data_IF_607978578806
#
_entry.id   IF_607978578806
#
_cell.length_a   1.000
_cell.length_b   1.000
_cell.length_c   1.000
_cell.angle_alpha   90.00
_cell.angle_beta   90.00
_cell.angle_gamma   90.00
#
_symmetry.space_group_name_H-M   'P 1'
#
loop_
_entity.id
_entity.type
_entity.pdbx_description
1 polymer ?
#
# COMPACT_ATOMS: atom_id res chain seq x y z
N UNK A 1 10.66 24.61 7.04
CA UNK A 1 11.35 24.18 5.84
C UNK A 1 11.60 22.28 6.08
N UNK A 2 11.51 22.12 7.22
CA UNK A 2 12.16 21.18 8.10
C UNK A 2 10.74 19.69 7.58
N UNK A 3 9.60 20.47 7.79
CA UNK A 3 8.90 19.87 8.19
C UNK A 3 8.09 19.48 6.25
N UNK A 4 8.57 20.65 5.38
CA UNK A 4 8.20 20.40 4.11
C UNK A 4 9.19 19.08 3.18
N UNK A 5 10.22 19.10 3.87
CA UNK A 5 11.10 18.00 3.19
C UNK A 5 10.78 16.90 3.37
N UNK A 6 10.78 16.21 4.89
CA UNK A 6 9.97 15.29 5.50
C UNK A 6 8.56 14.76 4.98
N UNK A 7 7.96 15.80 4.85
CA UNK A 7 6.47 15.36 4.36
C UNK A 7 6.60 14.47 2.79
N UNK A 8 7.60 15.20 2.05
CA UNK A 8 7.57 14.36 0.94
C UNK A 8 8.73 13.50 0.98
N UNK A 9 9.55 13.31 1.59
CA UNK A 9 10.58 11.58 1.41
C UNK A 9 9.76 10.85 2.19
N UNK A 10 9.18 10.94 3.54
CA UNK A 10 8.87 10.11 4.22
C UNK A 10 7.60 9.26 3.60
N UNK A 11 6.55 10.06 2.91
CA UNK A 11 5.21 9.16 2.43
C UNK A 11 5.49 8.78 0.70
N UNK A 12 6.83 8.75 0.36
CA UNK A 12 6.77 7.91 -0.89
C UNK A 12 8.17 7.31 -1.20
N UNK A 13 8.50 6.30 0.18
CA UNK A 13 9.44 5.34 0.24
C UNK A 13 9.46 3.83 -0.86
N UNK A 14 10.04 4.74 -2.02
CA UNK A 14 10.33 3.60 -3.14
C UNK A 14 11.29 3.37 -3.27
N UNK A 15 11.81 1.80 -4.21
CA UNK A 15 12.59 1.23 -4.64
C UNK A 15 14.08 2.31 -5.00
N UNK A 16 12.83 3.02 -6.36
CA UNK A 16 13.95 3.77 -6.61
C UNK A 16 14.60 5.08 -5.93
N UNK A 17 13.64 5.06 -4.86
CA UNK A 17 14.19 6.58 -3.69
C UNK A 17 15.25 5.73 -2.77
N UNK A 18 15.45 4.98 -2.83
CA UNK A 18 16.52 4.58 -2.04
C UNK A 18 17.93 4.19 -2.65
N UNK A 19 17.77 3.99 -4.25
CA UNK A 19 19.06 3.67 -5.00
C UNK A 19 19.55 4.94 -5.32
N UNK A 20 18.49 6.04 -5.66
CA UNK A 20 18.45 7.89 -5.61
C UNK A 20 19.75 7.82 -4.50
N UNK A 21 19.33 7.87 -2.91
CA UNK A 21 20.11 8.01 -2.09
C UNK A 21 20.91 7.32 -2.28
N UNK A 22 21.47 6.35 -2.56
CA UNK A 22 22.75 5.63 -2.35
C UNK A 22 23.58 5.97 -3.66
N UNK A 23 23.44 6.51 -4.96
CA UNK A 23 23.82 7.19 -5.83
C UNK A 23 24.27 8.85 -5.66
N UNK A 24 23.55 9.10 -4.26
CA UNK A 24 23.58 10.74 -3.63
C UNK A 24 22.64 11.62 -4.61
N UNK A 25 22.13 11.28 -5.44
CA UNK A 25 21.13 11.96 -6.56
C UNK A 25 20.10 12.95 -5.64
N UNK A 26 19.73 12.74 -4.57
CA UNK A 26 18.67 13.16 -3.65
C UNK A 26 19.34 13.76 -2.64
N UNK A 27 20.52 14.36 -2.79
CA UNK A 27 21.78 14.60 -1.73
C UNK A 27 22.58 13.48 -0.92
N UNK A 28 23.45 13.57 0.53
CA UNK A 28 24.06 12.75 1.04
C UNK A 28 23.37 13.06 2.28
N UNK A 29 23.62 11.62 3.00
CA UNK A 29 22.76 11.40 4.28
C UNK A 29 24.15 11.48 5.15
N UNK A 30 24.04 12.94 6.29
CA UNK A 30 25.39 13.71 6.85
C UNK A 30 24.96 12.48 8.49
N UNK A 31 23.78 12.14 8.99
CA UNK A 31 23.32 11.62 9.89
C UNK A 31 22.40 10.70 9.99
N UNK A 32 22.69 9.54 10.66
CA UNK A 32 21.20 8.83 10.62
C UNK A 32 21.21 8.68 11.86
N UNK A 33 19.66 8.00 12.19
CA UNK A 33 19.08 7.84 13.81
C UNK A 33 18.02 6.19 13.14
N UNK A 34 18.34 5.81 14.09
CA UNK A 34 18.36 3.98 14.12
C UNK A 34 18.00 3.61 14.76
N UNK A 35 16.22 3.52 15.22
CA UNK A 35 15.66 2.56 16.39
C UNK A 35 15.82 1.04 16.33
N UNK A 36 16.11 0.88 17.63
CA UNK A 36 16.54 -0.47 17.94
C UNK A 36 16.05 -1.05 19.02
N UNK A 37 15.23 -2.54 18.97
CA UNK A 37 15.17 -3.37 20.63
C UNK A 37 16.57 -3.74 21.13
N UNK A 38 17.65 -3.73 20.28
CA UNK A 38 18.93 -4.36 21.29
C UNK A 38 20.13 -4.20 20.50
N UNK A 39 21.22 -3.82 20.85
CA UNK A 39 22.54 -3.76 20.67
C UNK A 39 23.22 -4.27 21.05
N UNK A 40 24.15 -5.42 20.34
CA UNK A 40 25.18 -6.69 20.81
C UNK A 40 26.50 -6.41 20.37
N UNK A 41 27.88 -6.31 21.33
CA UNK A 41 29.01 -6.30 20.35
C UNK A 41 29.49 -7.52 20.42
N UNK A 42 30.05 -7.64 19.47
CA UNK A 42 30.38 -9.37 19.04
C UNK A 42 31.56 -9.21 18.31
N UNK A 43 32.73 -9.77 17.96
CA UNK A 43 34.14 -9.75 17.51
C UNK A 43 34.46 -8.55 17.51
N UNK A 44 34.33 -7.32 17.87
CA UNK A 44 34.54 -5.99 17.61
C UNK A 44 33.83 -5.25 16.93
N UNK A 45 32.41 -5.75 16.50
CA UNK A 45 31.29 -5.40 15.81
C UNK A 45 30.05 -4.74 16.14
N UNK A 46 29.14 -3.93 16.17
CA UNK A 46 27.89 -3.89 16.60
C UNK A 46 27.24 -4.79 15.68
N UNK A 47 26.70 -5.37 16.30
CA UNK A 47 24.72 -5.34 15.76
C UNK A 47 23.64 -4.86 16.41
N UNK A 48 22.98 -3.98 15.50
CA UNK A 48 22.13 -3.40 16.02
C UNK A 48 20.78 -4.37 15.31
N UNK A 49 19.94 -4.66 16.34
CA UNK A 49 18.71 -5.54 16.41
C UNK A 49 17.83 -4.46 16.25
N UNK A 50 16.58 -4.24 14.95
CA UNK A 50 15.34 -3.45 15.18
C UNK A 50 14.32 -3.95 15.33
N UNK A 51 13.38 -2.58 15.62
CA UNK A 51 11.85 -2.72 16.04
C UNK A 51 11.45 -3.77 15.51
N UNK A 52 9.78 -3.47 15.31
CA UNK A 52 8.80 -3.75 14.27
C UNK A 52 9.05 -3.00 12.81
N UNK A 53 9.70 -2.43 12.61
CA UNK A 53 9.56 -1.50 11.56
C UNK A 53 10.97 -1.47 10.78
N UNK A 54 11.48 -1.64 9.48
CA UNK A 54 12.88 -1.81 9.09
C UNK A 54 12.97 -0.30 8.38
N UNK A 55 11.65 -0.60 7.37
CA UNK A 55 11.98 0.96 6.58
C UNK A 55 13.47 0.74 5.61
N UNK A 56 13.77 2.11 5.67
CA UNK A 56 15.25 2.15 4.77
C UNK A 56 16.81 1.83 5.81
N UNK A 57 16.42 1.88 7.08
CA UNK A 57 17.49 1.43 8.39
C UNK A 57 18.74 1.27 7.44
N UNK A 58 18.78 0.08 7.28
CA UNK A 58 19.65 -0.16 6.79
C UNK A 58 20.67 0.15 5.96
N UNK A 59 20.09 1.21 4.97
CA UNK A 59 20.48 1.94 3.71
C UNK A 59 21.01 3.71 4.43
N UNK A 60 19.99 3.88 5.15
CA UNK A 60 20.41 5.33 6.36
C UNK A 60 21.80 4.70 7.09
N UNK A 61 21.65 3.62 8.03
CA UNK A 61 22.61 3.00 8.73
C UNK A 61 24.41 2.99 7.43
N UNK A 62 24.10 2.71 6.38
CA UNK A 62 25.19 2.47 5.25
C UNK A 62 25.63 3.56 4.77
N UNK A 63 24.85 4.28 4.62
CA UNK A 63 25.12 5.95 4.14
C UNK A 63 25.57 7.03 4.58
N UNK A 64 24.97 7.04 6.02
CA UNK A 64 25.46 7.85 6.92
C UNK A 64 26.96 8.67 6.99
N UNK A 65 27.50 9.40 6.13
CA UNK A 65 28.86 9.45 6.23
C UNK A 65 29.60 9.90 7.72
N UNK A 66 28.83 10.99 8.57
CA UNK A 66 28.85 10.95 10.15
C UNK A 66 28.60 10.14 10.91
N UNK A 67 27.99 8.76 10.38
CA UNK A 67 27.59 7.47 11.22
C UNK A 67 26.24 7.91 11.73
N UNK A 68 25.95 7.01 12.90
CA UNK A 68 24.25 7.02 13.46
C UNK A 68 24.27 7.31 14.66
N UNK A 69 23.06 7.89 15.29
CA UNK A 69 22.42 7.63 16.19
C UNK A 69 21.64 6.68 16.39
N UNK A 70 21.80 5.77 17.62
CA UNK A 70 20.86 4.74 17.94
C UNK A 70 19.96 5.04 19.00
N UNK A 71 18.59 5.15 18.76
CA UNK A 71 17.87 5.24 19.85
C UNK A 71 17.55 3.22 20.32
N UNK A 72 18.12 3.16 21.56
CA UNK A 72 17.65 2.19 21.78
C UNK A 72 15.86 1.99 22.94
N UNK A 73 15.35 1.77 22.35
CA UNK A 73 13.99 1.57 23.11
C UNK A 73 13.21 0.26 23.46
N UNK A 74 13.53 0.34 24.51
CA UNK A 74 13.56 -0.56 25.66
C UNK A 74 12.06 -1.34 25.47
N UNK A 75 10.79 -0.22 25.10
CA UNK A 75 9.52 -0.58 25.37
C UNK A 75 9.29 -2.17 23.87
N UNK A 76 9.80 -1.80 23.01
CA UNK A 76 10.06 -2.87 22.21
C UNK A 76 10.62 -4.10 22.60
N UNK A 77 10.36 -5.52 22.90
CA UNK A 77 10.92 -6.18 23.06
C UNK A 77 12.07 -7.23 22.23
N UNK A 78 13.24 -7.75 23.06
CA UNK A 78 14.30 -8.54 22.10
C UNK A 78 13.64 -9.63 21.69
N UNK A 79 12.43 -10.17 22.15
CA UNK A 79 12.07 -11.40 21.38
C UNK A 79 11.96 -11.16 19.91
N UNK A 80 11.35 -10.23 19.78
CA UNK A 80 11.35 -10.31 17.98
C UNK A 80 12.85 -10.57 16.73
N UNK A 81 14.37 -10.38 17.64
CA UNK A 81 15.19 -10.92 17.34
C UNK A 81 15.21 -12.15 16.52
N UNK A 82 15.07 -12.24 15.51
CA UNK A 82 14.96 -13.53 14.81
C UNK A 82 14.07 -13.55 13.39
N UNK A 83 13.17 -12.20 13.76
CA UNK A 83 12.46 -12.20 12.72
C UNK A 83 12.83 -11.41 11.46
N UNK A 84 13.87 -11.04 11.61
CA UNK A 84 14.19 -10.17 10.48
C UNK A 84 14.81 -10.41 9.31
N UNK A 85 15.05 -10.47 8.37
CA UNK A 85 16.44 -10.85 7.03
C UNK A 85 16.74 -9.37 6.32
N UNK A 86 17.87 -8.64 7.35
CA UNK A 86 18.28 -7.75 6.43
C UNK A 86 19.18 -8.21 5.25
N UNK A 87 18.95 -7.73 4.13
CA UNK A 87 19.69 -8.14 3.04
C UNK A 87 19.37 -6.84 2.66
N UNK A 88 21.16 -5.88 2.27
CA UNK A 88 21.20 -4.97 1.02
C UNK A 88 21.28 -5.26 -0.12
N UNK A 89 20.52 -4.25 -0.81
CA UNK A 89 20.78 -4.82 -2.34
C UNK A 89 21.63 -4.26 -2.81
N UNK A 90 22.62 -4.42 -3.34
CA UNK A 90 23.63 -3.84 -4.18
C UNK A 90 23.71 -2.57 -5.01
N UNK A 91 24.45 -1.57 -5.15
CA UNK A 91 24.50 -0.19 -6.55
C UNK A 91 23.57 -1.17 -7.50
N UNK A 92 22.85 0.46 -8.19
CA UNK A 92 22.55 -0.13 -9.41
C UNK A 92 23.96 -0.73 -10.37
N UNK A 93 23.99 -1.70 -11.62
CA UNK A 93 24.97 -2.03 -12.40
C UNK A 93 25.65 -3.14 -11.77
N UNK A 94 25.96 -3.12 -10.34
CA UNK A 94 26.31 -4.31 -9.18
C UNK A 94 25.28 -5.55 -8.79
N UNK A 95 24.12 -4.81 -9.54
CA UNK A 95 23.03 -6.13 -8.78
C UNK A 95 22.68 -7.67 -9.13
N UNK A 96 23.09 -8.63 -8.52
CA UNK A 96 23.00 -9.51 -8.88
C UNK A 96 21.16 -9.57 -8.54
N UNK A 97 20.35 -10.89 -9.42
CA UNK A 97 18.94 -11.19 -8.79
C UNK A 97 18.66 -11.27 -7.60
N UNK A 98 17.96 -11.12 -7.07
CA UNK A 98 17.40 -11.53 -5.29
C UNK A 98 16.36 -12.70 -5.34
N UNK A 99 17.32 -13.48 -4.99
CA UNK A 99 16.63 -15.01 -5.16
C UNK A 99 15.47 -15.30 -3.69
N UNK A 100 14.25 -14.50 -4.40
CA UNK A 100 13.29 -15.02 -3.29
C UNK A 100 11.96 -15.63 -4.04
N UNK A 101 11.87 -16.51 -4.20
CA UNK A 101 10.88 -17.61 -4.78
C UNK A 101 9.64 -18.20 -3.82
N UNK A 102 9.73 -17.53 -2.18
CA UNK A 102 8.28 -17.82 -1.05
C UNK A 102 8.68 -16.56 -0.43
N UNK A 103 7.29 -15.68 0.56
CA UNK A 103 7.25 -15.00 1.03
C UNK A 103 8.23 -14.29 2.20
N UNK A 104 8.40 -16.00 3.10
CA UNK A 104 9.41 -16.47 4.08
C UNK A 104 10.94 -17.04 3.95
N UNK A 105 11.39 -16.73 2.45
CA UNK A 105 12.83 -17.03 2.14
C UNK A 105 13.43 -16.29 2.62
N UNK A 106 14.86 -16.72 3.70
CA UNK A 106 15.62 -15.85 4.37
C UNK A 106 16.59 -15.89 3.27
N UNK A 107 17.30 -14.67 2.84
CA UNK A 107 18.69 -13.95 2.18
C UNK A 107 19.23 -13.31 3.11
N UNK A 108 18.95 -12.76 4.46
CA UNK A 108 20.24 -11.77 4.68
C UNK A 108 20.27 -12.28 6.41
N UNK A 109 20.96 -11.14 6.92
CA UNK A 109 20.98 -11.35 8.73
C UNK A 109 20.03 -10.34 9.39
N UNK A 110 20.01 -11.46 10.67
CA UNK A 110 18.63 -10.85 11.44
C UNK A 110 18.92 -9.41 12.05
N UNK A 111 19.80 -8.81 12.16
CA UNK A 111 20.39 -7.50 12.31
C UNK A 111 21.83 -6.28 11.35
N UNK A 112 21.70 -5.33 11.66
CA UNK A 112 22.70 -4.74 10.68
C UNK A 112 23.95 -4.83 11.35
N UNK A 113 25.06 -4.85 10.65
CA UNK A 113 26.51 -4.94 11.33
C UNK A 113 27.20 -3.86 11.34
N UNK A 114 27.42 -2.84 12.06
CA UNK A 114 28.47 -1.89 12.02
C UNK A 114 30.04 -1.74 12.33
N UNK A 115 31.02 -0.64 12.36
CA UNK A 115 32.19 -0.87 13.28
C UNK A 115 31.26 0.24 14.36
N UNK A 116 32.25 -0.04 15.94
CA UNK A 116 31.87 0.73 16.66
C UNK A 116 32.01 2.44 16.60
N UNK A 117 32.83 2.83 15.71
CA UNK A 117 33.30 4.57 15.62
C UNK A 117 32.26 4.62 14.48
N UNK A 118 31.39 3.85 13.88
CA UNK A 118 30.36 4.75 13.03
C UNK A 118 29.07 4.48 13.69
N UNK A 119 28.98 4.31 14.96
CA UNK A 119 27.70 4.87 16.34
C UNK A 119 28.45 5.75 17.02
N UNK A 120 27.64 7.25 16.97
CA UNK A 120 28.22 8.39 17.53
C UNK A 120 27.61 8.78 18.77
N UNK A 121 26.02 7.52 19.24
CA UNK A 121 25.51 7.98 20.29
C UNK A 121 24.72 6.73 20.63
N UNK A 122 24.03 6.25 21.72
CA UNK A 122 23.03 5.61 22.33
C UNK A 122 22.07 6.18 23.00
N UNK A 123 20.38 6.84 22.39
CA UNK A 123 19.98 7.08 23.22
C UNK A 123 18.84 5.46 23.84
N UNK A 124 18.80 5.86 25.65
CA UNK A 124 17.91 5.02 25.82
C UNK A 124 16.23 5.72 25.93
N UNK A 125 15.68 4.50 25.53
CA UNK A 125 14.14 5.34 25.36
C UNK A 125 12.94 4.07 25.73
N UNK A 126 11.82 4.70 26.22
CA UNK A 126 10.75 3.38 26.73
C UNK A 126 9.69 4.24 26.17
N UNK A 127 9.09 4.00 25.07
CA UNK A 127 8.12 4.49 24.23
C UNK A 127 7.02 3.46 23.49
N UNK A 128 6.07 3.79 23.65
CA UNK A 128 5.53 2.72 22.42
C UNK A 128 5.35 3.48 21.57
N UNK A 129 4.95 2.43 20.43
CA UNK A 129 4.46 3.39 18.81
C UNK A 129 3.23 3.93 19.19
N UNK A 130 3.04 5.17 18.42
CA UNK A 130 1.87 5.84 18.40
C UNK A 130 0.76 5.20 16.74
N UNK A 131 0.72 4.23 16.68
CA UNK A 131 0.07 4.21 15.79
C UNK A 131 -1.59 3.62 16.43
N UNK A 132 -2.54 4.53 15.51
CA UNK A 132 -3.90 4.73 16.24
C UNK A 132 -4.25 3.01 15.87
N UNK A 133 -5.62 3.05 16.80
CA UNK A 133 -6.18 1.67 16.13
C UNK A 133 -7.03 1.63 14.85
N UNK A 134 -7.57 0.53 14.51
CA UNK A 134 -8.18 0.37 13.15
C UNK A 134 -9.25 0.99 13.30
N UNK A 135 -10.29 1.39 12.85
CA UNK A 135 -12.08 2.15 13.12
C UNK A 135 -12.21 0.34 12.39
N UNK A 136 -13.58 -0.66 12.88
CA UNK A 136 -14.33 -1.51 13.08
C UNK A 136 -14.78 -1.38 11.28
N UNK A 137 -14.80 -2.64 11.08
CA UNK A 137 -15.62 -2.79 9.73
C UNK A 137 -17.29 -2.17 9.76
N UNK A 138 -17.12 -1.59 8.77
CA UNK A 138 -18.84 -0.68 8.32
C UNK A 138 -19.55 -1.86 7.24
N UNK A 139 -20.74 -1.68 7.22
CA UNK A 139 -21.37 -2.51 5.90
C UNK A 139 -21.12 -2.50 4.87
N UNK A 140 -20.30 -1.23 4.13
CA UNK A 140 -19.50 -0.85 3.27
C UNK A 140 -18.09 -1.39 3.33
N UNK A 141 -17.63 -1.56 3.99
CA UNK A 141 -16.45 -2.10 4.14
C UNK A 141 -16.78 -3.53 3.78
N UNK A 142 -17.30 -4.29 4.64
CA UNK A 142 -17.62 -5.64 4.41
C UNK A 142 -18.27 -6.23 3.16
N UNK A 143 -18.71 -5.31 2.34
CA UNK A 143 -19.42 -5.59 1.04
C UNK A 143 -18.33 -5.72 0.05
N UNK A 144 -17.24 -4.27 0.01
CA UNK A 144 -16.38 -4.30 -0.51
C UNK A 144 -15.20 -5.28 -0.08
N UNK A 145 -15.26 -6.21 0.78
CA UNK A 145 -14.49 -7.39 1.16
C UNK A 145 -15.25 -8.64 0.80
N UNK A 146 -16.50 -8.57 0.56
CA UNK A 146 -17.09 -9.45 -0.04
C UNK A 146 -17.14 -9.92 -1.60
N UNK A 147 -17.34 -8.64 -2.17
CA UNK A 147 -16.97 -8.71 -3.64
C UNK A 147 -15.72 -8.65 -4.05
N UNK A 148 -14.14 -8.69 -3.25
CA UNK A 148 -13.20 -8.90 -3.65
C UNK A 148 -13.13 -10.13 -3.42
N UNK A 149 -13.48 -10.60 -2.62
CA UNK A 149 -13.29 -12.21 -2.41
C UNK A 149 -13.97 -13.04 -3.70
N UNK A 150 -15.12 -12.87 -3.66
CA UNK A 150 -15.65 -13.31 -4.68
C UNK A 150 -14.90 -13.46 -6.12
N UNK A 151 -14.60 -12.25 -6.07
CA UNK A 151 -13.69 -11.38 -7.39
C UNK A 151 -12.12 -12.82 -7.55
N UNK A 152 -11.52 -12.60 -6.40
CA UNK A 152 -10.48 -13.38 -6.42
C UNK A 152 -10.86 -15.44 -6.71
N UNK A 153 -11.97 -15.69 -6.41
CA UNK A 153 -12.13 -16.84 -5.88
C UNK A 153 -12.70 -16.97 -7.87
N UNK A 154 -13.08 -16.46 -8.42
CA UNK A 154 -13.71 -16.05 -9.85
C UNK A 154 -12.43 -16.08 -10.80
N UNK A 155 -11.18 -15.71 -10.23
CA UNK A 155 -10.06 -15.52 -11.04
C UNK A 155 -9.39 -16.95 -11.29
N UNK A 156 -9.35 -17.91 -9.80
CA UNK A 156 -8.90 -18.50 -9.46
C UNK A 156 -9.61 -20.16 -10.16
N UNK A 157 -10.83 -19.67 -10.33
CA UNK A 157 -11.93 -20.41 -11.33
C UNK A 157 -11.54 -20.93 -12.52
N UNK A 158 -11.36 -19.29 -13.07
CA UNK A 158 -11.06 -19.05 -14.50
C UNK A 158 -9.42 -19.77 -14.70
N UNK A 159 -8.32 -20.25 -13.88
CA UNK A 159 -7.02 -20.63 -13.82
C UNK A 159 -6.42 -19.27 -13.58
N UNK A 160 -6.52 -18.58 -13.71
CA UNK A 160 -5.77 -16.76 -13.69
C UNK A 160 -4.93 -17.32 -12.55
N UNK A 161 -5.15 -17.42 -11.66
CA UNK A 161 -4.38 -17.40 -9.74
C UNK A 161 -4.87 -19.11 -9.81
N UNK A 162 -3.28 -19.47 -8.60
CA UNK A 162 -3.57 -20.73 -9.02
C UNK A 162 -3.51 -20.58 -7.19
N UNK A 163 -4.81 -21.62 -6.98
CA UNK A 163 -5.31 -22.08 -5.64
C UNK A 163 -4.25 -22.10 -4.70
N UNK A 164 -3.03 -22.67 -4.79
CA UNK A 164 -2.44 -23.02 -3.80
C UNK A 164 -1.15 -22.13 -3.90
N UNK A 165 -1.21 -20.87 -4.48
CA UNK A 165 0.03 -20.20 -4.25
C UNK A 165 -0.80 -18.35 -4.17
N UNK A 166 -1.70 -18.47 -4.11
CA UNK A 166 -2.29 -17.19 -3.42
C UNK A 166 -1.62 -15.95 -2.58
N UNK A 167 -0.73 -14.91 -3.47
CA UNK A 167 -0.18 -14.11 -2.48
C UNK A 167 -0.78 -12.60 -2.59
N UNK A 168 -1.04 -12.53 -1.25
CA UNK A 168 -1.55 -10.89 -1.45
C UNK A 168 -1.16 -9.92 -0.96
N UNK A 169 -1.05 -8.69 -1.30
CA UNK A 169 -0.57 -7.25 -0.90
C UNK A 169 -1.85 -6.27 -0.13
N UNK A 170 -1.61 -6.31 1.06
CA UNK A 170 -2.48 -5.35 1.30
C UNK A 170 -2.54 -4.24 1.88
N UNK A 171 -3.00 -3.10 1.45
CA UNK A 171 -3.01 -1.31 1.51
C UNK A 171 -3.23 -1.33 2.73
N UNK A 172 -2.94 0.17 3.40
CA UNK A 172 -3.37 0.61 4.65
C UNK A 172 -4.42 1.17 4.91
N UNK A 173 -4.97 1.17 5.99
CA UNK A 173 -5.84 1.20 6.94
C UNK A 173 -7.17 0.70 6.63
N UNK A 174 -8.15 1.58 7.52
CA UNK A 174 -9.52 0.45 8.33
C UNK A 174 -10.29 -0.16 7.07
N UNK A 175 -10.39 0.51 5.87
CA UNK A 175 -10.83 -0.25 4.76
C UNK A 175 -9.79 -1.66 4.58
N UNK A 176 -8.77 -1.65 3.63
CA UNK A 176 -7.87 -2.41 3.58
C UNK A 176 -7.99 -3.36 4.63
N UNK A 177 -7.54 -3.50 5.93
CA UNK A 177 -8.08 -4.32 6.90
C UNK A 177 -9.37 -4.95 7.17
N UNK A 178 -9.77 -3.99 6.85
CA UNK A 178 -12.02 -4.76 6.74
C UNK A 178 -11.56 -5.90 5.39
N UNK A 179 -11.24 -5.01 4.64
CA UNK A 179 -10.91 -6.09 3.44
C UNK A 179 -10.15 -7.61 3.11
N UNK A 180 -9.19 -7.36 4.30
CA UNK A 180 -8.00 -8.56 4.40
C UNK A 180 -8.88 -9.33 5.86
N UNK A 181 -10.24 -8.73 6.92
CA UNK A 181 -10.41 -10.11 6.83
C UNK A 181 -12.09 -10.52 6.76
N UNK A 182 -12.51 -9.88 5.73
CA UNK A 182 -13.72 -10.54 4.99
C UNK A 182 -12.65 -11.75 3.97
N UNK A 183 -11.97 -11.45 3.50
CA UNK A 183 -10.83 -12.77 2.94
C UNK A 183 -10.43 -13.83 4.12
N UNK A 184 -10.38 -13.60 5.15
CA UNK A 184 -9.73 -14.43 6.29
C UNK A 184 -11.72 -15.55 6.65
N UNK A 185 -12.65 -14.43 6.67
CA UNK A 185 -13.80 -15.18 7.05
C UNK A 185 -14.45 -16.12 5.68
N UNK A 186 -13.84 -15.93 4.81
CA UNK A 186 -14.45 -16.71 3.20
C UNK A 186 -13.89 -17.90 3.17
N UNK A 187 -14.80 -18.93 3.43
CA UNK A 187 -14.62 -20.63 2.91
C UNK A 187 -14.10 -20.67 1.78
N UNK A 188 -14.20 -19.89 1.01
CA UNK A 188 -14.03 -20.53 -0.56
C UNK A 188 -12.48 -19.94 -1.10
N UNK A 189 -12.33 -18.75 -0.14
CA UNK A 189 -10.84 -18.30 -0.56
C UNK A 189 -10.06 -19.42 0.70
N UNK A 190 -9.04 -19.90 -0.23
CA UNK A 190 -7.88 -20.86 0.26
C UNK A 190 -7.06 -19.90 1.44
N UNK A 191 -6.11 -20.77 2.01
CA UNK A 191 -5.11 -20.49 2.94
C UNK A 191 -4.02 -19.67 2.47
N UNK A 192 -3.78 -18.20 2.25
CA UNK A 192 -2.56 -17.36 1.71
C UNK A 192 -1.61 -17.39 1.83
N UNK A 193 -0.80 -16.89 1.36
CA UNK A 193 0.43 -15.90 1.87
C UNK A 193 0.26 -14.44 1.72
N UNK A 194 1.23 -13.95 2.29
CA UNK A 194 1.16 -12.30 2.07
C UNK A 194 2.59 -11.63 2.50
N UNK A 195 2.63 -10.66 1.17
CA UNK A 195 3.92 -9.73 0.68
C UNK A 195 3.71 -8.29 0.40
N UNK A 196 3.79 -8.04 1.19
CA UNK A 196 3.73 -6.30 1.64
C UNK A 196 4.19 -5.21 1.92
N UNK A 197 4.10 -4.10 2.19
CA UNK A 197 4.65 -3.00 2.27
C UNK A 197 4.79 -3.15 3.92
N UNK A 198 3.72 -3.21 4.98
CA UNK A 198 2.85 -2.74 5.90
C UNK A 198 1.63 -3.74 6.34
N UNK A 199 1.90 -4.61 7.42
CA UNK A 199 1.03 -5.71 7.75
C UNK A 199 0.23 -4.93 9.25
N UNK A 200 -0.70 -4.58 8.94
CA UNK A 200 -2.14 -4.54 10.49
C UNK A 200 -2.36 -5.61 11.01
N UNK A 201 -3.80 -5.14 11.88
CA UNK A 201 -3.77 -6.13 12.94
C UNK A 201 -4.46 -7.07 12.50
N UNK A 202 -5.61 -7.25 11.37
CA UNK A 202 -6.38 -8.20 10.91
C UNK A 202 -5.28 -9.50 9.98
N UNK A 203 -4.10 -8.92 9.50
CA UNK A 203 -3.92 -10.16 8.40
C UNK A 203 -2.24 -10.74 10.07
N UNK A 204 -2.15 -9.95 11.13
CA UNK A 204 -1.56 -10.31 12.14
C UNK A 204 -2.74 -11.63 12.85
N UNK A 205 -3.81 -11.09 13.22
CA UNK A 205 -4.80 -12.23 13.88
C UNK A 205 -5.23 -13.48 12.53
N UNK A 206 -5.02 -13.28 11.29
CA UNK A 206 -5.15 -14.36 10.18
C UNK A 206 -3.71 -15.10 10.37
N UNK A 207 -3.05 -14.75 10.45
CA UNK A 207 -1.54 -15.62 10.79
C UNK A 207 -1.50 -16.34 11.85
N UNK A 208 -1.88 -15.84 13.05
CA UNK A 208 -2.35 -16.71 14.53
C UNK A 208 -3.48 -17.90 14.44
N UNK A 209 -4.27 -17.42 13.05
CA UNK A 209 -5.22 -18.45 12.86
C UNK A 209 -5.01 -19.85 12.33
N UNK A 210 -4.06 -19.69 11.27
CA UNK A 210 -3.63 -20.56 10.22
C UNK A 210 -3.97 -20.09 8.78
N UNK A 211 -4.74 -18.97 8.82
CA UNK A 211 -5.34 -18.55 7.63
C UNK A 211 -4.33 -18.18 6.30
N UNK A 212 -3.32 -17.08 7.35
CA UNK A 212 -2.24 -16.80 6.51
C UNK A 212 -0.84 -17.86 6.59
N UNK A 213 -0.69 -18.05 6.05
CA UNK A 213 0.63 -19.32 6.08
C UNK A 213 2.00 -18.44 6.19
N UNK A 214 2.13 -17.77 5.48
CA UNK A 214 3.08 -17.22 5.75
C UNK A 214 3.04 -15.66 5.21
N UNK A 215 3.89 -14.91 6.00
CA UNK A 215 3.72 -13.36 5.66
C UNK A 215 5.32 -12.63 5.57
N UNK A 216 5.17 -11.53 4.39
CA UNK A 216 6.83 -11.22 4.59
C UNK A 216 6.68 -9.36 4.24
N UNK A 217 7.06 -8.58 5.25
CA UNK A 217 6.55 -6.97 5.41
C UNK A 217 8.01 -6.13 5.30
N UNK A 218 7.91 -4.70 5.52
CA UNK A 218 8.83 -3.85 5.36
C UNK A 218 8.43 -3.16 6.83
N UNK A 219 7.26 -3.20 7.68
CA UNK A 219 6.93 -2.77 9.09
C UNK A 219 5.41 -3.72 9.17
N UNK A 220 5.45 -3.08 10.35
CA UNK A 220 4.10 -3.55 11.51
C UNK A 220 3.62 -2.54 11.85
N UNK A 221 2.42 -2.17 11.63
CA UNK A 221 1.43 -0.95 12.12
C UNK A 221 0.37 -1.52 12.90
N UNK A 222 0.83 -1.59 14.21
CA UNK A 222 0.23 -1.96 14.99
C UNK A 222 -0.15 -0.95 16.18
N UNK A 223 -1.46 -1.14 16.92
CA UNK A 223 -1.77 -0.30 17.95
C UNK A 223 -0.16 -1.14 19.43
N UNK A 224 -0.04 -0.42 20.32
CA UNK A 224 0.26 -0.84 21.10
C UNK A 224 0.14 -2.23 22.30
N UNK A 225 -1.06 -2.27 22.40
CA UNK A 225 -2.07 -3.81 22.77
C UNK A 225 -1.62 -4.67 21.82
N UNK A 226 -1.37 -4.87 20.52
CA UNK A 226 -1.31 -5.69 19.45
C UNK A 226 0.10 -6.18 19.14
N UNK A 227 0.86 -4.86 19.60
CA UNK A 227 2.41 -4.97 19.54
C UNK A 227 2.56 -6.25 21.11
N UNK A 228 2.36 -5.58 22.34
CA UNK A 228 2.31 -6.60 23.28
C UNK A 228 2.02 -7.92 23.19
N UNK A 229 0.99 -8.04 22.48
CA UNK A 229 -0.42 -9.54 22.23
C UNK A 229 1.33 -9.97 20.73
N UNK A 230 1.90 -9.57 20.37
CA UNK A 230 2.64 -10.33 19.29
C UNK A 230 4.02 -10.78 19.95
N UNK A 231 4.14 -9.69 21.20
CA UNK A 231 5.64 -9.90 21.84
C UNK A 231 5.31 -10.78 22.39
N UNK A 232 4.29 -11.19 23.27
CA UNK A 232 3.91 -12.48 24.03
C UNK A 232 3.67 -13.99 23.63
N UNK A 233 3.03 -13.33 22.25
CA UNK A 233 2.84 -14.78 21.55
C UNK A 233 3.85 -14.99 20.69
N UNK A 234 5.20 -14.86 20.35
CA UNK A 234 5.97 -14.99 19.44
C UNK A 234 6.22 -16.14 18.68
N UNK A 235 6.23 -17.13 19.13
CA UNK A 235 5.91 -18.38 18.85
C UNK A 235 4.63 -18.45 17.87
N UNK A 236 4.06 -17.93 17.70
CA UNK A 236 2.56 -18.11 16.79
C UNK A 236 3.17 -17.41 15.62
N UNK A 237 4.38 -17.04 15.70
CA UNK A 237 4.23 -15.22 14.66
C UNK A 237 5.73 -16.59 13.81
N UNK A 238 6.60 -17.12 14.67
CA UNK A 238 7.87 -17.41 14.48
C UNK A 238 8.04 -18.33 12.98
N UNK A 239 8.43 -18.32 12.17
CA UNK A 239 8.57 -19.04 10.88
C UNK A 239 7.52 -18.77 9.75
N UNK A 240 6.50 -18.02 10.14
CA UNK A 240 5.48 -17.48 10.06
C UNK A 240 5.34 -16.15 9.15
N UNK A 241 6.06 -14.94 9.93
CA UNK A 241 5.98 -13.21 9.40
C UNK A 241 7.52 -13.16 9.71
N UNK A 242 8.09 -12.61 8.52
CA UNK A 242 9.44 -11.85 8.21
C UNK A 242 10.01 -10.31 7.97
N UNK A 243 10.34 -9.90 8.34
CA UNK A 243 10.52 -8.43 8.64
C UNK A 243 11.67 -8.06 7.64
N UNK A 244 11.57 -7.21 6.46
CA UNK A 244 12.67 -7.06 5.89
C UNK A 244 12.51 -5.50 5.49
N UNK A 245 13.50 -5.39 4.48
CA UNK A 245 14.24 -3.41 4.77
C UNK A 245 13.07 -3.43 3.10
N UNK A 246 12.46 -1.99 3.19
CA UNK A 246 11.77 -2.06 2.36
C UNK A 246 12.06 -2.17 0.76
N UNK A 247 13.68 -1.90 0.42
CA UNK A 247 14.32 -1.96 -1.01
C UNK A 247 13.80 -3.59 -0.91
N UNK A 248 13.31 -4.37 -0.29
CA UNK A 248 13.02 -5.89 -0.75
C UNK A 248 12.01 -6.24 -0.90
N UNK A 249 10.98 -5.42 0.33
CA UNK A 249 9.16 -5.45 0.53
C UNK A 249 8.60 -4.98 -0.85
N UNK A 250 9.14 -4.09 -1.32
CA UNK A 250 8.78 -3.11 -2.43
C UNK A 250 9.47 -3.83 -3.68
N UNK A 251 10.12 -4.71 -3.82
CA UNK A 251 11.29 -4.62 -4.94
C UNK A 251 10.33 -5.36 -6.10
N UNK A 252 10.22 -4.69 -7.37
CA UNK A 252 9.50 -4.68 -8.42
C UNK A 252 9.95 -6.35 -8.87
N UNK A 253 10.92 -6.69 -8.87
CA UNK A 253 11.40 -8.13 -9.63
C UNK A 253 10.51 -9.41 -8.93
N UNK A 254 10.71 -8.91 -7.35
CA UNK A 254 10.43 -10.35 -6.39
C UNK A 254 8.45 -10.09 -6.73
N UNK A 255 7.81 -9.17 -6.66
CA UNK A 255 6.39 -8.83 -6.64
C UNK A 255 5.75 -9.90 -7.54
N UNK A 256 6.41 -9.28 -9.21
CA UNK A 256 6.46 -10.30 -10.32
C UNK A 256 6.74 -11.46 -9.98
N UNK A 257 7.55 -11.85 -9.50
CA UNK A 257 8.23 -13.20 -9.51
C UNK A 257 7.29 -13.88 -8.10
N UNK A 258 6.93 -13.41 -7.99
CA UNK A 258 5.62 -13.93 -6.72
C UNK A 258 4.30 -14.00 -7.17
N UNK A 259 4.45 -13.60 -8.11
CA UNK A 259 2.78 -13.43 -8.63
C UNK A 259 1.96 -12.57 -7.20
N UNK A 260 2.30 -11.59 -6.80
CA UNK A 260 1.47 -10.85 -6.03
C UNK A 260 -0.21 -10.17 -6.21
N UNK A 261 -1.22 -10.87 -5.93
CA UNK A 261 -2.39 -9.84 -5.93
C UNK A 261 -2.34 -8.54 -5.32
N UNK A 262 -2.45 -7.34 -6.07
CA UNK A 262 -2.35 -6.14 -4.69
C UNK A 262 -3.82 -5.88 -4.71
N UNK A 263 -4.03 -5.09 -3.37
CA UNK A 263 -5.46 -4.59 -2.71
C UNK A 263 -5.02 -3.42 -2.07
N UNK A 264 -5.37 -2.64 -2.95
CA UNK A 264 -5.02 -1.10 -2.62
C UNK A 264 -5.75 -0.12 -2.53
N UNK A 265 -6.03 0.88 -1.63
CA UNK A 265 -7.44 1.80 -1.76
C UNK A 265 -7.15 3.08 -2.26
N UNK A 266 -7.55 3.43 -3.24
CA UNK A 266 -8.62 4.68 -3.89
C UNK A 266 -8.98 5.61 -2.84
N UNK A 267 -8.92 6.85 -2.98
CA UNK A 267 -9.79 8.08 -3.01
C UNK A 267 -10.55 8.16 -3.85
N UNK A 268 -10.15 8.64 -5.24
CA UNK A 268 -11.43 8.60 -6.28
C UNK A 268 -10.85 8.33 -7.57
N UNK A 269 -11.74 7.43 -8.64
CA UNK A 269 -11.04 6.68 -9.80
C UNK A 269 -12.04 7.49 -11.05
N UNK A 270 -11.30 7.48 -12.24
CA UNK A 270 -12.14 7.75 -13.50
C UNK A 270 -12.62 7.03 -13.91
N UNK A 271 -13.83 7.35 -14.93
CA UNK A 271 -14.47 6.58 -15.80
C UNK A 271 -14.11 5.45 -16.92
N UNK A 272 -12.43 5.86 -16.52
CA UNK A 272 -11.52 5.06 -17.45
C UNK A 272 -10.85 4.02 -16.91
N UNK A 273 -10.62 4.27 -15.50
CA UNK A 273 -9.91 3.57 -14.89
C UNK A 273 -8.58 4.27 -14.08
N UNK A 274 -8.28 5.39 -14.41
CA UNK A 274 -7.27 6.45 -13.22
C UNK A 274 -7.28 6.70 -11.96
N UNK A 275 -6.60 6.13 -11.39
CA UNK A 275 -6.70 5.95 -10.00
C UNK A 275 -5.89 7.62 -9.01
N UNK A 276 -6.37 8.06 -8.28
CA UNK A 276 -6.17 8.78 -7.10
C UNK A 276 -6.33 8.11 -5.51
N UNK A 277 -5.08 7.69 -5.03
CA UNK A 277 -4.70 7.10 -3.81
C UNK A 277 -4.36 8.71 -2.83
N UNK A 278 -3.90 9.56 -3.15
CA UNK A 278 -3.31 10.42 -2.55
C UNK A 278 -3.89 12.21 -1.82
N UNK A 279 -4.87 12.31 -3.18
CA UNK A 279 -5.17 13.77 -3.17
C UNK A 279 -6.64 14.09 -3.09
N UNK A 280 -7.06 14.30 -2.01
CA UNK A 280 -8.37 15.37 -1.67
C UNK A 280 -8.84 16.39 -2.56
N UNK A 281 -9.57 16.42 -3.92
CA UNK A 281 -10.30 17.61 -4.46
C UNK A 281 -8.58 17.77 -5.36
N UNK A 282 -7.89 17.25 -5.66
CA UNK A 282 -6.50 17.24 -6.31
C UNK A 282 -5.46 18.03 -5.95
N UNK A 283 -5.87 18.63 -4.65
CA UNK A 283 -5.33 20.08 -4.37
C UNK A 283 -4.49 19.69 -2.62
N UNK A 284 -5.20 18.58 -1.78
CA UNK A 284 -4.89 18.62 -0.37
C UNK A 284 -4.52 17.11 0.11
N UNK A 285 -2.96 16.93 0.16
CA UNK A 285 -2.65 15.75 0.08
C UNK A 285 -3.42 15.17 1.61
N UNK A 286 -3.79 14.01 1.41
CA UNK A 286 -4.11 12.81 2.26
C UNK A 286 -3.49 11.95 2.68
N UNK A 287 -2.78 11.63 2.34
CA UNK A 287 -1.45 10.40 2.22
C UNK A 287 -0.34 10.34 1.05
N UNK A 288 0.83 9.78 1.05
CA UNK A 288 1.75 9.56 0.22
C UNK A 288 1.30 8.35 -0.14
N UNK A 289 2.19 8.64 -1.43
CA UNK A 289 1.82 6.77 -2.39
C UNK A 289 2.30 5.67 -1.78
N UNK A 290 2.88 5.59 -0.68
CA UNK A 290 3.88 4.30 -0.38
C UNK A 290 4.13 3.64 -1.65
N UNK A 291 4.13 2.59 -0.66
CA UNK A 291 4.56 1.15 -1.92
C UNK A 291 3.19 0.75 -3.11
N UNK A 292 1.96 1.66 -2.79
CA UNK A 292 1.32 1.19 -3.81
C UNK A 292 1.51 1.62 -5.49
N UNK A 293 2.33 1.86 -5.59
CA UNK A 293 2.89 2.03 -7.10
C UNK A 293 4.23 1.28 -7.43
N UNK A 294 4.23 0.53 -6.39
CA UNK A 294 5.69 -0.59 -6.97
C UNK A 294 4.81 -1.88 -6.92
N UNK A 295 3.54 -2.52 -6.27
CA UNK A 295 2.66 -3.47 -6.14
C UNK A 295 1.62 -3.37 -7.35
N UNK A 296 0.78 -2.10 -7.72
CA UNK A 296 0.11 -1.93 -9.21
C UNK A 296 0.97 -2.28 -10.22
N UNK A 297 2.32 -1.78 -10.60
CA UNK A 297 2.69 -1.93 -11.48
C UNK A 297 3.37 -3.31 -12.12
N UNK A 298 3.41 -3.98 -10.84
CA UNK A 298 4.23 -5.05 -11.03
C UNK A 298 3.57 -6.21 -10.50
N UNK A 299 2.33 -6.29 -10.32
CA UNK A 299 1.17 -7.35 -9.10
C UNK A 299 0.98 -7.77 -10.85
N UNK A 300 0.66 -9.60 -10.89
CA UNK A 300 -0.72 -10.44 -11.22
C UNK A 300 -1.78 -9.99 -11.23
N UNK A 301 -2.63 -9.46 -10.36
CA UNK A 301 -3.31 -8.63 -10.30
C UNK A 301 -3.45 -7.13 -9.61
N UNK A 302 -3.78 -6.44 -10.22
CA UNK A 302 -3.74 -5.26 -9.81
C UNK A 302 -4.99 -4.53 -9.51
N UNK A 303 -5.78 -4.64 -8.10
CA UNK A 303 -7.46 -4.18 -7.54
C UNK A 303 -7.37 -2.90 -6.34
N UNK A 304 -7.96 -1.91 -6.64
CA UNK A 304 -8.38 -1.19 -6.00
C UNK A 304 -9.79 -1.32 -5.71
N UNK A 305 -9.99 -0.43 -3.87
CA UNK A 305 -11.18 -0.94 -3.40
C UNK A 305 -11.48 0.63 -3.08
N UNK A 306 -12.71 1.49 -3.06
CA UNK A 306 -13.08 2.45 -2.30
C UNK A 306 -14.67 2.24 -2.00
N UNK A 307 -15.21 2.97 -1.28
CA UNK A 307 -16.36 3.66 -1.28
C UNK A 307 -16.80 4.05 -2.02
N UNK A 308 -18.17 3.79 -2.28
CA UNK A 308 -18.41 4.58 -4.00
C UNK A 308 -18.70 6.08 -3.87
N UNK A 309 -19.49 6.54 -2.03
CA UNK A 309 -19.12 7.81 -2.21
C UNK A 309 -18.64 8.37 -0.60
N UNK A 310 -18.54 9.71 -0.60
CA UNK A 310 -17.70 10.23 0.54
C UNK A 310 -18.81 11.56 1.36
N UNK A 311 -18.64 11.91 2.52
CA UNK A 311 -19.38 12.82 3.02
C UNK A 311 -20.73 12.72 3.02
N UNK A 312 -21.39 11.23 3.28
CA UNK A 312 -22.82 11.58 3.32
C UNK A 312 -23.32 11.32 1.77
N UNK A 313 -23.13 11.17 0.85
CA UNK A 313 -23.20 10.58 -0.17
C UNK A 313 -22.83 11.86 -1.08
N UNK A 314 -22.28 12.82 -0.47
CA UNK A 314 -22.19 14.33 -1.06
C UNK A 314 -21.27 14.11 -2.59
N UNK A 315 -20.27 13.32 -2.28
CA UNK A 315 -19.04 13.11 -2.87
C UNK A 315 -18.82 11.44 -3.64
N UNK A 316 -19.04 11.37 -5.16
CA UNK A 316 -18.88 10.37 -5.76
C UNK A 316 -17.63 10.05 -5.48
N UNK A 317 -16.81 9.05 -5.57
CA UNK A 317 -15.37 8.33 -5.32
C UNK A 317 -15.27 7.94 -6.89
N UNK A 318 -16.04 8.05 -7.89
CA UNK A 318 -15.95 7.45 -9.35
C UNK A 318 -16.65 9.20 -10.16
N UNK A 319 -15.42 9.11 -10.67
CA UNK A 319 -15.98 10.68 -10.86
C UNK A 319 -15.68 10.96 -13.16
N UNK A 320 -15.46 11.41 -13.04
CA UNK A 320 -15.54 11.94 -15.17
C UNK A 320 -14.13 11.71 -15.37
N UNK A 321 -13.25 12.58 -14.83
CA UNK A 321 -12.28 12.48 -14.47
C UNK A 321 -11.21 12.80 -13.55
N UNK A 322 -9.90 12.31 -13.00
CA UNK A 322 -9.60 12.48 -11.67
C UNK A 322 -8.23 13.68 -11.33
N UNK A 323 -8.88 14.24 -10.07
CA UNK A 323 -8.30 15.50 -10.01
C UNK A 323 -6.76 15.19 -9.72
N UNK A 324 -6.36 14.05 -9.34
CA UNK A 324 -4.91 13.68 -9.43
C UNK A 324 -4.96 11.99 -9.94
N UNK A 325 -3.70 11.93 -10.54
CA UNK A 325 -3.21 10.52 -11.53
C UNK A 325 -2.42 10.34 -10.67
N UNK A 326 -2.19 8.89 -9.66
CA UNK A 326 -1.01 8.34 -8.93
C UNK A 326 -1.06 6.99 -9.99
N UNK A 327 -2.20 6.35 -9.89
CA UNK A 327 -2.11 5.17 -11.06
C UNK A 327 -2.81 5.54 -12.33
N UNK A 328 -2.41 5.13 -13.60
CA UNK A 328 -2.80 5.04 -14.68
C UNK A 328 -3.68 3.89 -15.09
N UNK A 329 -4.65 3.80 -15.98
CA UNK A 329 -5.92 2.79 -16.57
C UNK A 329 -4.52 1.52 -17.09
N UNK A 330 -3.62 1.82 -17.56
CA UNK A 330 -2.97 0.82 -18.06
C UNK A 330 -2.12 -0.39 -17.41
N UNK A 331 -2.41 -0.10 -15.45
CA UNK A 331 -2.04 -0.61 -15.08
C UNK A 331 -2.93 -1.02 -13.63
N UNK A 332 -4.15 -0.51 -13.66
CA UNK A 332 -5.19 -0.87 -13.02
C UNK A 332 -6.29 -2.08 -13.18
N UNK A 333 -5.92 -3.30 -12.89
CA UNK A 333 -7.09 -4.58 -13.24
C UNK A 333 -8.57 -4.23 -12.96
N UNK A 334 -9.10 -4.24 -11.45
CA UNK A 334 -9.94 -4.28 -11.21
C UNK A 334 -10.46 -2.85 -10.16
N UNK A 335 -11.90 -2.07 -10.62
CA UNK A 335 -12.11 -1.72 -9.10
C UNK A 335 -13.21 -2.17 -8.13
N UNK A 336 -13.08 -2.43 -6.98
CA UNK A 336 -14.70 -2.93 -6.10
C UNK A 336 -14.72 -1.56 -5.27
N UNK A 337 -16.18 -1.60 -5.34
CA UNK A 337 -16.91 -0.69 -4.52
C UNK A 337 -18.01 -1.80 -3.91
N UNK A 338 -18.89 -1.37 -2.98
CA UNK A 338 -19.86 -1.69 -2.06
C UNK A 338 -21.07 -2.17 -3.19
N UNK A 339 -21.03 -1.99 -4.57
CA UNK A 339 -21.38 -2.08 -5.31
C UNK A 339 -21.29 -3.53 -6.37
N UNK A 340 -20.19 -3.69 -6.38
CA UNK A 340 -19.58 -4.84 -7.15
C UNK A 340 -18.27 -4.62 -7.36
N UNK A 341 -18.08 -4.98 -8.73
CA UNK A 341 -16.53 -5.35 -9.19
C UNK A 341 -16.64 -4.75 -10.74
N UNK A 342 -15.89 -3.77 -11.37
CA UNK A 342 -15.24 -3.54 -12.75
C UNK A 342 -13.95 -3.85 -12.89
N UNK A 343 -14.26 -5.37 -13.78
CA UNK A 343 -12.73 -6.08 -14.01
C UNK A 343 -12.38 -5.13 -15.45
N UNK A 344 -11.56 -4.54 -15.58
CA UNK A 344 -11.04 -3.36 -16.23
C UNK A 344 -9.94 -4.37 -17.64
N UNK A 345 -9.86 -5.66 -17.31
CA UNK A 345 -8.91 -6.10 -18.30
C UNK A 345 -9.61 -6.53 -19.91
N UNK A 346 -9.00 -6.75 -20.41
CA UNK A 346 -9.25 -6.90 -22.17
C UNK A 346 -10.69 -6.25 -22.66
N UNK A 347 -10.91 -4.81 -21.87
CA UNK A 347 -11.88 -3.49 -22.38
C UNK A 347 -11.48 -2.55 -23.29
N UNK A 348 -11.98 -2.03 -23.88
CA UNK A 348 -12.16 -1.17 -24.76
C UNK A 348 -12.39 0.44 -23.90
N UNK A 349 -12.07 1.83 -24.02
CA UNK A 349 -12.26 2.62 -23.01
C UNK A 349 -13.91 2.73 -22.41
N UNK A 350 -14.56 2.55 -23.66
CA UNK A 350 -15.98 2.78 -23.47
C UNK A 350 -17.02 1.39 -22.65
N UNK A 351 -16.12 0.25 -22.63
CA UNK A 351 -16.85 -0.50 -21.71
C UNK A 351 -16.13 -0.47 -20.60
N UNK A 352 -15.14 0.03 -20.36
CA UNK A 352 -14.32 0.41 -19.14
C UNK A 352 -15.38 1.34 -17.86
N UNK A 353 -15.90 2.67 -19.21
CA UNK A 353 -16.80 3.44 -18.26
C UNK A 353 -18.21 2.66 -17.97
N UNK A 354 -18.21 1.53 -18.49
CA UNK A 354 -20.00 1.47 -18.38
C UNK A 354 -19.77 0.22 -17.42
N UNK A 355 -18.42 -0.41 -17.00
CA UNK A 355 -18.26 -0.65 -16.27
C UNK A 355 -18.07 -0.63 -14.78
N UNK A 356 -17.57 0.80 -15.01
CA UNK A 356 -17.13 1.74 -13.61
C UNK A 356 -18.46 2.74 -12.95
N UNK A 357 -19.27 3.27 -13.81
CA UNK A 357 -20.62 3.87 -13.79
C UNK A 357 -21.14 2.58 -13.27
N UNK A 358 -21.40 0.88 -13.40
CA UNK A 358 -22.19 0.31 -13.19
C UNK A 358 -21.84 0.10 -11.74
N UNK A 359 -20.69 -0.04 -11.33
CA UNK A 359 -20.72 0.07 -9.45
C UNK A 359 -20.24 1.19 -8.65
N UNK A 360 -20.48 2.42 -9.55
CA UNK A 360 -20.79 3.86 -8.71
C UNK A 360 -22.17 3.92 -7.87
N UNK A 361 -22.03 5.02 -7.00
CA UNK A 361 -23.67 4.98 -6.20
C UNK A 361 -24.69 5.17 -6.94
N UNK A 362 -25.83 4.68 -6.98
CA UNK A 362 -27.14 4.79 -7.77
C UNK A 362 -27.26 6.06 -7.99
N UNK A 363 -27.40 6.97 -7.33
CA UNK A 363 -27.46 8.73 -7.04
C UNK A 363 -26.51 8.93 -8.53
N UNK A 364 -25.59 8.64 -8.60
CA UNK A 364 -24.42 9.20 -9.76
C UNK A 364 -24.21 8.41 -10.97
N UNK A 365 -24.87 7.11 -11.19
CA UNK A 365 -25.03 6.52 -11.84
C UNK A 365 -25.71 6.90 -13.29
N UNK A 366 -26.35 7.78 -13.01
CA UNK A 366 -27.65 8.90 -14.38
C UNK A 366 -26.23 9.74 -14.51
N UNK A 367 -25.69 10.67 -13.62
CA UNK A 367 -25.01 11.60 -13.66
C UNK A 367 -24.11 11.44 -14.31
N UNK A 368 -23.40 10.32 -14.46
CA UNK A 368 -22.09 9.85 -15.39
C UNK A 368 -22.14 9.05 -16.62
N UNK A 369 -23.66 8.81 -16.60
CA UNK A 369 -24.16 8.74 -18.46
C UNK A 369 -24.38 9.40 -18.79
N UNK A 370 -24.84 10.56 -18.28
CA UNK A 370 -25.11 11.75 -19.14
C UNK A 370 -23.77 12.22 -19.76
N UNK A 371 -22.65 12.58 -18.82
CA UNK A 371 -21.68 13.17 -19.16
C UNK A 371 -20.72 12.00 -19.97
N UNK A 372 -20.81 10.56 -20.50
CA UNK A 372 -20.57 9.78 -20.59
C UNK A 372 -21.28 10.23 -22.60
N UNK A 373 -22.90 10.21 -22.54
CA UNK A 373 -23.50 10.36 -23.60
C UNK A 373 -22.96 11.86 -24.15
N UNK A 374 -22.65 12.69 -23.59
CA UNK A 374 -22.30 14.24 -24.17
C UNK A 374 -21.06 14.20 -24.63
N UNK A 375 -20.11 13.56 -24.02
CA UNK A 375 -18.56 13.31 -24.09
C UNK A 375 -18.39 13.14 -25.42
N UNK A 376 -19.52 11.63 -25.87
CA UNK A 376 -19.44 10.95 -27.40
C UNK A 376 -19.86 11.77 -28.35
N UNK A 377 -20.34 12.72 -28.09
CA UNK A 377 -20.42 13.86 -28.96
C UNK A 377 -19.10 14.36 -29.82
N UNK A 378 -17.94 14.49 -28.94
CA UNK A 378 -16.61 15.03 -29.49
C UNK A 378 -15.52 13.75 -29.94
N UNK A 379 -16.13 12.50 -29.89
CA UNK A 379 -15.17 11.48 -30.51
C UNK A 379 -14.14 10.88 -29.47
N UNK A 380 -12.98 10.30 -30.34
CA UNK A 380 -12.12 9.98 -30.25
C UNK A 380 -11.76 8.23 -29.07
N UNK A 381 -10.30 8.53 -28.34
CA UNK A 381 -10.85 6.83 -28.03
C UNK A 381 -11.42 6.93 -26.74
N UNK A 382 -10.78 7.82 -25.54
CA UNK A 382 -11.43 8.20 -24.38
C UNK A 382 -12.44 9.43 -24.92
N UNK A 383 -13.54 9.15 -24.06
CA UNK A 383 -14.76 10.52 -24.81
C UNK A 383 -14.63 11.47 -23.65
N UNK A 384 -14.33 12.10 -23.71
CA UNK A 384 -13.88 13.09 -22.89
C UNK A 384 -14.47 14.73 -23.32
N UNK A 385 -15.09 15.83 -22.20
CA UNK A 385 -15.25 17.22 -22.60
C UNK A 385 -14.45 17.85 -21.89
N UNK A 386 -13.13 18.00 -22.28
CA UNK A 386 -12.44 18.75 -21.35
C UNK A 386 -12.54 20.16 -20.12
N UNK A 387 -13.64 21.07 -20.58
CA UNK A 387 -14.18 21.84 -19.99
C UNK A 387 -15.16 21.73 -18.92
N UNK A 388 -15.90 20.36 -18.96
CA UNK A 388 -16.49 19.70 -17.96
C UNK A 388 -16.05 18.42 -17.07
N UNK A 389 -14.41 18.43 -17.47
CA UNK A 389 -13.80 17.27 -16.86
C UNK A 389 -13.98 17.21 -15.22
N UNK A 390 -14.07 18.43 -14.67
CA UNK A 390 -13.87 18.60 -13.14
C UNK A 390 -15.41 19.39 -12.38
N UNK A 391 -15.94 19.26 -13.68
CA UNK A 391 -17.83 19.54 -13.10
C UNK A 391 -18.43 19.16 -11.62
N UNK A 392 -17.82 17.92 -11.39
CA UNK A 392 -18.47 17.27 -10.00
C UNK A 392 -17.72 18.18 -9.49
N UNK A 393 -16.19 18.44 -9.51
CA UNK A 393 -15.25 18.68 -8.14
C UNK A 393 -15.70 20.07 -8.01
N UNK A 394 -16.51 20.93 -9.26
CA UNK A 394 -16.47 21.99 -9.08
C UNK A 394 -17.69 22.70 -8.69
N UNK A 395 -18.51 21.96 -8.91
CA UNK A 395 -19.58 21.55 -8.61
C UNK A 395 -19.94 21.28 -6.78
N UNK A 396 -19.38 20.53 -6.05
CA UNK A 396 -19.21 20.57 -4.83
C UNK A 396 -18.46 21.19 -4.15
N UNK A 397 -17.18 22.12 -4.72
CA UNK A 397 -16.44 23.36 -4.13
C UNK A 397 -17.48 24.52 -3.64
N UNK A 398 -18.00 24.73 -4.44
CA UNK A 398 -19.26 26.24 -4.91
C UNK A 398 -20.93 25.09 -3.83
N UNK A 399 -21.30 24.23 -4.61
CA UNK A 399 -22.53 23.82 -4.04
C UNK A 399 -22.86 22.84 -2.98
N UNK A 400 -21.10 22.13 -2.35
CA UNK A 400 -21.55 21.92 -1.62
C UNK A 400 -22.09 20.10 -1.58
N UNK A 401 -22.15 19.45 -2.71
CA UNK A 401 -22.85 18.52 -3.37
C UNK A 401 -22.81 17.91 -4.71
N UNK A 402 -21.97 17.22 -4.97
CA UNK A 402 -21.77 16.78 -6.98
C UNK A 402 -23.12 16.31 -7.53
N UNK A 403 -24.13 16.39 -6.66
CA UNK A 403 -25.35 15.53 -7.40
C UNK A 403 -25.72 16.93 -7.98
N UNK A 404 -25.59 17.84 -7.52
CA UNK A 404 -26.32 19.44 -8.20
C UNK A 404 -25.05 20.10 -9.18
N UNK A 405 -24.53 18.62 -10.14
CA UNK A 405 -24.51 19.34 -11.00
C UNK A 405 -25.13 19.53 -12.23
N UNK A 406 -24.60 20.63 -13.03
CA UNK A 406 -25.67 21.07 -14.18
C UNK A 406 -24.47 20.68 -15.58
N UNK A 407 -24.69 20.28 -16.11
CA UNK A 407 -23.23 20.15 -17.38
C UNK A 407 -23.76 21.71 -18.55
N UNK A 408 -25.07 21.87 -18.60
CA UNK A 408 -25.10 23.19 -19.17
C UNK A 408 -23.88 24.35 -18.59
N UNK A 409 -23.64 24.82 -17.72
CA UNK A 409 -22.67 25.26 -16.77
C UNK A 409 -21.24 25.30 -17.42
N UNK A 410 -20.52 24.40 -17.88
CA UNK A 410 -19.74 23.78 -18.15
C UNK A 410 -19.31 23.46 -19.64
N UNK A 411 -20.53 23.33 -20.50
CA UNK A 411 -20.51 22.85 -21.99
C UNK A 411 -21.35 23.77 -22.76
N UNK A 412 -20.39 24.71 -23.19
CA UNK A 412 -20.92 25.90 -24.50
C UNK A 412 -20.56 25.30 -25.67
N UNK A 413 -22.03 25.47 -26.66
CA UNK A 413 -21.64 24.75 -27.97
C UNK A 413 -20.67 26.04 -28.64
#
# INVERSE_FOLDING_TARGET
EMQRSLVGSEMCIRDSNASHLRQGLTGRITWGIIEACDVQEVRGKLRIYLTAGIGIAPTICRLAEKGVFIELNTWHSSRIIGMHDIYEIEDPWFRAPVRITQPIEIIGLPYIEVSPEHVRGIVMTHLPDEARAMAPATDVTRAIGQHTADFLVWNMQQGFIFRNKLILQSGVGSGANAVMGALGESKEVPNFSIYTEVLQEEPMRLIKEGRVMAASTGALTLSPEHLQELYNNMNDYRGRLLLRPSEISNCPEIIARLGVCSLNTAIEVDIYGHVNSTKVGGTRMMNGVGGSCDFTCNAMLATFTCGSTAKDGRISSIVPFCSHIDHTEHYVDAIVTEYGVADLRNKSALEKAEALIAIAHPDYRPILREYLRLAGAYGGHTHHILSAAFALHDTYRRKGDMRLVDWGEYIKD
#
